data_IF_994196928942
#
_entry.id   IF_994196928942
#
_cell.length_a   1.000
_cell.length_b   1.000
_cell.length_c   1.000
_cell.angle_alpha   90.00
_cell.angle_beta   90.00
_cell.angle_gamma   90.00
#
_symmetry.space_group_name_H-M   'P 1'
#
loop_
_entity.id
_entity.type
_entity.pdbx_description
1 polymer ?
#
# COMPACT_ATOMS: atom_id res chain seq x y z
N UNK A 1 9.03 -3.36 -6.99
CA UNK A 1 8.39 -4.51 -6.43
C UNK A 1 9.31 -5.55 -6.94
N UNK A 2 9.61 -6.28 -6.65
CA UNK A 2 9.91 -7.76 -6.73
C UNK A 2 8.70 -8.59 -7.55
N UNK A 3 8.92 -9.26 -8.32
CA UNK A 3 7.95 -10.21 -8.90
C UNK A 3 8.65 -11.43 -9.41
N UNK A 4 7.37 -12.64 -9.08
CA UNK A 4 7.63 -13.94 -9.55
C UNK A 4 6.48 -14.32 -10.69
N UNK A 5 7.65 -15.01 -11.63
CA UNK A 5 6.90 -15.32 -12.55
C UNK A 5 6.97 -17.09 -12.82
N UNK A 6 6.30 -17.85 -13.42
CA UNK A 6 5.94 -19.38 -13.59
C UNK A 6 6.71 -19.91 -12.77
N UNK A 7 6.19 -20.47 -11.73
CA UNK A 7 4.70 -19.72 -10.76
C UNK A 7 4.99 -18.05 -10.48
N UNK A 8 3.51 -17.53 -10.72
CA UNK A 8 3.50 -16.51 -9.87
C UNK A 8 2.92 -16.61 -8.30
N UNK A 9 3.90 -17.19 -7.75
CA UNK A 9 3.69 -17.27 -6.09
C UNK A 9 2.97 -16.16 -5.35
N UNK A 10 3.46 -14.56 -5.84
CA UNK A 10 2.70 -13.54 -4.87
C UNK A 10 1.11 -13.81 -5.48
N UNK A 11 0.56 -14.22 -6.31
CA UNK A 11 -1.00 -14.02 -6.83
C UNK A 11 -1.67 -15.39 -6.27
N UNK A 12 -1.64 -15.65 -5.19
CA UNK A 12 -2.11 -17.20 -5.28
C UNK A 12 -3.28 -16.91 -4.70
N UNK A 13 -4.10 -17.18 -5.61
CA UNK A 13 -5.84 -17.06 -5.06
C UNK A 13 -6.48 -17.05 -3.51
N UNK A 14 -6.82 -16.24 -2.57
CA UNK A 14 -7.96 -16.22 -1.60
C UNK A 14 -9.49 -16.50 -1.65
N UNK A 15 -9.58 -15.96 -2.30
CA UNK A 15 -11.26 -15.44 -2.08
C UNK A 15 -11.82 -16.97 -2.95
N UNK A 16 -11.45 -17.81 -3.63
CA UNK A 16 -12.54 -18.93 -3.85
C UNK A 16 -11.95 -19.88 -2.92
N UNK A 17 -13.22 -20.92 -3.03
CA UNK A 17 -12.33 -22.43 -1.91
C UNK A 17 -11.26 -23.39 -2.51
N UNK A 18 -10.96 -23.02 -3.67
CA UNK A 18 -10.17 -23.82 -5.10
C UNK A 18 -8.82 -23.57 -4.40
N UNK A 19 -8.81 -21.95 -4.64
CA UNK A 19 -7.79 -20.99 -4.27
C UNK A 19 -7.17 -21.19 -2.46
N UNK A 20 -8.08 -21.65 -1.73
CA UNK A 20 -8.07 -21.54 -0.50
C UNK A 20 -7.29 -23.03 -0.18
N UNK A 21 -7.92 -24.25 -1.12
CA UNK A 21 -7.15 -25.18 -1.11
C UNK A 21 -5.56 -25.57 -1.41
N UNK A 22 -5.53 -24.89 -2.86
CA UNK A 22 -4.49 -24.53 -3.18
C UNK A 22 -2.92 -23.66 -1.79
N UNK A 23 -4.07 -23.40 -0.96
CA UNK A 23 -2.68 -22.44 -0.36
C UNK A 23 -2.22 -23.82 0.82
N UNK A 24 -3.22 -24.81 0.95
CA UNK A 24 -2.87 -25.58 1.90
C UNK A 24 -1.71 -26.40 1.34
N UNK A 25 -1.18 -27.01 0.22
CA UNK A 25 -0.41 -27.01 -0.25
C UNK A 25 0.79 -26.71 -0.27
N UNK A 26 0.99 -25.38 0.25
CA UNK A 26 2.72 -25.07 0.57
C UNK A 26 2.55 -24.96 2.54
N UNK A 27 4.00 -25.99 2.60
CA UNK A 27 4.12 -26.61 3.69
C UNK A 27 5.73 -26.38 3.83
N UNK A 28 5.70 -26.52 5.52
CA UNK A 28 7.23 -26.03 5.76
C UNK A 28 8.50 -27.04 5.58
N UNK A 29 7.78 -27.92 5.05
CA UNK A 29 8.60 -29.24 4.80
C UNK A 29 8.93 -30.31 6.07
N UNK A 30 8.80 -29.86 7.20
CA UNK A 30 8.61 -30.90 8.52
C UNK A 30 8.09 -29.51 9.99
N UNK A 31 7.88 -30.51 11.02
CA UNK A 31 7.04 -30.52 12.01
C UNK A 31 7.80 -29.04 12.47
N UNK A 32 9.48 -29.19 12.87
CA UNK A 32 10.15 -28.15 13.52
C UNK A 32 9.99 -26.75 13.16
N UNK A 33 9.40 -26.75 12.08
CA UNK A 33 8.96 -25.45 11.28
C UNK A 33 7.61 -24.73 11.17
N UNK A 34 7.31 -23.79 11.42
CA UNK A 34 5.91 -23.15 10.96
C UNK A 34 6.30 -21.70 9.96
N UNK A 35 5.54 -21.54 9.20
CA UNK A 35 5.27 -20.07 8.22
C UNK A 35 4.71 -19.26 9.58
N UNK A 36 5.67 -18.09 9.15
CA UNK A 36 5.63 -16.13 9.97
C UNK A 36 5.36 -15.88 9.04
N UNK A 37 4.81 -14.80 9.08
CA UNK A 37 4.26 -13.35 7.83
C UNK A 37 4.52 -12.19 8.63
N UNK A 38 5.55 -11.23 8.26
CA UNK A 38 5.43 -10.18 8.41
C UNK A 38 5.03 -9.23 7.54
N UNK A 39 4.08 -8.19 7.70
CA UNK A 39 2.95 -7.57 6.72
C UNK A 39 2.97 -6.25 7.71
N UNK A 40 3.42 -4.85 6.30
CA UNK A 40 3.59 -3.89 6.91
C UNK A 40 2.28 -3.18 6.83
N UNK A 41 1.40 -2.73 7.93
CA UNK A 41 0.11 -2.06 7.93
C UNK A 41 0.11 -1.13 7.23
N UNK A 42 -0.82 -0.97 6.20
CA UNK A 42 -1.21 0.03 5.34
C UNK A 42 0.09 1.21 4.72
N UNK A 43 1.39 0.67 4.40
CA UNK A 43 2.88 1.41 4.58
C UNK A 43 2.59 2.37 2.96
N UNK A 44 1.60 2.31 2.05
CA UNK A 44 1.72 3.26 1.13
C UNK A 44 0.20 4.61 1.77
N UNK A 45 -0.84 4.23 2.63
CA UNK A 45 -1.29 5.47 3.13
C UNK A 45 -0.21 5.94 4.44
N UNK A 46 0.52 5.46 4.65
CA UNK A 46 1.67 6.11 6.02
C UNK A 46 2.53 6.98 5.29
N UNK A 47 2.94 6.59 3.33
CA UNK A 47 3.90 7.00 2.76
C UNK A 47 3.41 8.15 2.66
N UNK A 48 1.85 8.05 2.06
CA UNK A 48 0.94 8.75 1.62
C UNK A 48 0.55 10.55 2.83
N UNK A 49 0.49 10.12 3.78
CA UNK A 49 0.46 11.01 5.17
C UNK A 49 2.32 11.75 5.41
N UNK A 50 3.54 11.05 4.97
CA UNK A 50 4.20 11.54 5.15
C UNK A 50 4.95 12.29 3.86
N UNK A 51 4.14 11.98 2.96
CA UNK A 51 5.30 12.48 1.69
C UNK A 51 4.12 13.78 1.50
N UNK A 52 2.87 13.88 2.43
CA UNK A 52 1.70 14.97 1.35
C UNK A 52 1.29 16.06 3.09
N UNK A 53 2.16 15.66 4.05
CA UNK A 53 2.68 16.34 5.49
C UNK A 53 0.74 16.52 5.34
N UNK A 54 0.20 15.95 5.29
CA UNK A 54 -1.38 16.21 5.51
C UNK A 54 -1.96 15.51 7.37
N UNK A 55 -1.82 16.68 7.82
CA UNK A 55 -1.94 16.70 9.70
C UNK A 55 -3.03 16.05 9.64
N UNK A 56 -4.30 15.62 9.17
CA UNK A 56 -5.67 14.61 10.07
C UNK A 56 -4.98 13.80 9.68
N UNK A 57 -4.61 12.69 8.29
CA UNK A 57 -3.69 11.76 8.28
C UNK A 57 -2.28 11.24 9.21
N UNK A 58 -1.63 12.37 9.31
CA UNK A 58 -0.52 11.75 9.95
C UNK A 58 -1.11 11.62 11.83
N UNK A 59 -2.01 12.79 12.05
CA UNK A 59 -2.92 12.48 13.40
C UNK A 59 -3.31 11.09 13.78
N UNK A 60 -4.30 10.95 12.67
CA UNK A 60 -4.96 9.35 12.16
C UNK A 60 -4.01 8.39 12.63
N UNK A 61 -2.85 8.00 12.10
CA UNK A 61 -1.49 7.04 11.91
C UNK A 61 -1.29 7.02 13.95
N UNK A 62 -0.81 8.86 13.92
CA UNK A 62 -0.31 8.78 14.95
C UNK A 62 -0.94 8.27 16.55
N UNK A 63 -2.20 8.09 16.45
CA UNK A 63 -3.19 7.94 17.47
C UNK A 63 -3.88 6.67 17.67
N UNK A 64 -3.85 5.92 16.42
CA UNK A 64 -3.87 4.44 16.17
C UNK A 64 -5.15 4.42 15.42
N UNK A 65 -5.82 5.72 14.94
CA UNK A 65 -7.20 5.58 14.06
C UNK A 65 -7.30 5.14 13.27
N UNK A 66 -7.87 4.09 13.19
CA UNK A 66 -7.93 3.50 11.30
C UNK A 66 -8.93 4.78 10.31
N UNK A 67 -8.01 4.67 9.61
CA UNK A 67 -7.99 5.54 8.69
C UNK A 67 -9.83 5.18 7.59
N UNK A 68 -9.63 4.12 7.14
CA UNK A 68 -10.65 3.88 7.04
C UNK A 68 -12.42 4.41 7.86
N UNK A 69 -11.86 4.04 8.73
CA UNK A 69 -13.34 4.44 9.56
C UNK A 69 -13.17 5.99 9.75
N UNK A 70 -12.43 6.85 9.83
CA UNK A 70 -11.74 8.08 10.48
C UNK A 70 -12.57 8.67 8.93
N UNK A 71 -11.95 8.19 7.42
CA UNK A 71 -12.56 8.75 6.45
C UNK A 71 -14.12 8.64 6.12
N UNK A 72 -14.67 7.47 6.61
CA UNK A 72 -16.05 7.26 6.48
C UNK A 72 -17.26 7.72 7.88
N UNK A 73 -16.51 8.11 8.49
CA UNK A 73 -16.98 8.90 9.53
C UNK A 73 -17.04 10.32 9.30
N UNK A 74 -16.08 11.13 8.42
CA UNK A 74 -16.51 12.29 7.80
C UNK A 74 -17.19 12.52 6.30
N UNK A 75 -17.27 11.40 5.62
CA UNK A 75 -18.18 11.42 4.20
C UNK A 75 -19.49 11.36 4.69
N UNK A 76 -19.68 10.35 5.44
CA UNK A 76 -20.85 9.96 6.07
C UNK A 76 -21.39 10.90 7.16
N UNK A 77 -20.86 12.00 7.56
CA UNK A 77 -21.16 12.96 8.62
C UNK A 77 -21.58 11.70 9.97
N UNK A 78 -21.46 10.69 10.13
CA UNK A 78 -21.71 9.96 11.40
C UNK A 78 -20.33 9.93 12.27
N UNK A 79 -20.79 9.30 13.40
CA UNK A 79 -19.55 9.16 14.72
C UNK A 79 -19.16 8.07 14.31
N UNK A 80 -17.81 8.17 14.77
CA UNK A 80 -16.90 7.04 14.47
C UNK A 80 -17.45 5.09 14.47
N UNK A 81 -18.19 5.39 15.74
CA UNK A 81 -18.93 4.53 16.05
C UNK A 81 -20.08 3.97 15.54
N UNK A 82 -20.61 4.94 14.64
CA UNK A 82 -21.72 4.91 13.85
C UNK A 82 -21.28 4.28 12.62
N UNK A 83 -19.93 4.31 12.17
CA UNK A 83 -19.69 3.82 11.15
C UNK A 83 -19.85 2.36 10.81
N UNK A 84 -20.94 1.68 9.96
CA UNK A 84 -21.14 0.41 9.60
C UNK A 84 -20.21 -0.19 8.89
N UNK A 85 -19.93 -1.70 8.37
CA UNK A 85 -18.35 -1.91 8.01
C UNK A 85 -18.73 -1.72 6.76
N UNK A 86 -19.66 -1.30 5.84
CA UNK A 86 -20.61 -1.15 4.18
C UNK A 86 -20.02 0.26 3.93
N UNK A 87 -19.80 1.47 5.02
CA UNK A 87 -19.47 2.71 4.71
C UNK A 87 -17.49 2.44 4.92
N UNK A 88 -17.27 2.06 5.84
CA UNK A 88 -15.96 1.55 6.14
C UNK A 88 -15.26 1.04 4.66
N UNK A 89 -15.98 -0.15 4.16
CA UNK A 89 -15.44 -0.81 2.97
C UNK A 89 -15.47 0.34 2.00
N UNK A 90 -16.28 1.37 1.45
CA UNK A 90 -16.42 2.23 0.67
C UNK A 90 -15.61 3.44 0.94
N UNK A 91 -15.17 4.02 2.17
CA UNK A 91 -14.28 4.72 2.38
C UNK A 91 -12.80 3.79 1.88
N UNK A 92 -12.39 2.67 2.21
CA UNK A 92 -11.47 1.99 1.83
C UNK A 92 -11.10 2.26 0.39
N UNK A 93 -12.40 1.46 -0.33
CA UNK A 93 -12.26 1.84 -1.99
C UNK A 93 -11.63 3.09 -1.81
N UNK A 94 -12.25 3.79 -1.87
CA UNK A 94 -12.45 4.93 -1.89
C UNK A 94 -10.89 5.96 -2.14
N UNK A 95 -10.41 5.35 -0.29
CA UNK A 95 -8.96 6.14 -0.22
C UNK A 95 -7.71 5.68 -1.27
N UNK A 96 -7.76 4.11 -1.15
CA UNK A 96 -6.80 3.44 -2.19
C UNK A 96 -6.72 4.05 -3.36
N UNK A 97 -8.04 3.85 -4.21
CA UNK A 97 -8.78 4.56 -5.58
C UNK A 97 -8.24 6.02 -5.97
N UNK A 98 -8.61 6.89 -4.90
CA UNK A 98 -8.21 8.33 -4.83
C UNK A 98 -6.22 8.19 -5.01
N UNK A 99 -6.10 7.51 -3.97
CA UNK A 99 -4.35 8.20 -4.15
C UNK A 99 -3.68 6.98 -5.57
N UNK A 100 -4.49 5.83 -6.11
CA UNK A 100 -3.59 5.66 -6.84
C UNK A 100 -4.69 6.42 -8.42
N UNK A 101 -5.21 7.87 -8.00
CA UNK A 101 -5.77 8.40 -9.32
C UNK A 101 -7.33 8.19 -10.11
N UNK A 102 -7.73 7.75 -8.98
CA UNK A 102 -9.50 7.34 -9.94
C UNK A 102 -9.97 8.20 -9.78
N UNK A 103 -10.73 7.95 -10.98
CA UNK A 103 -12.08 9.57 -11.61
C UNK A 103 -13.28 9.07 -11.05
N UNK A 104 -14.51 9.68 -11.06
CA UNK A 104 -15.35 9.90 -10.01
C UNK A 104 -15.97 8.88 -10.63
N UNK A 105 -16.24 8.75 -12.29
CA UNK A 105 -16.27 7.34 -13.24
C UNK A 105 -15.86 6.50 -12.78
N UNK A 106 -14.70 6.09 -12.50
CA UNK A 106 -13.99 4.59 -12.19
C UNK A 106 -14.54 4.17 -10.84
N UNK A 107 -14.24 5.55 -9.79
CA UNK A 107 -14.95 5.29 -7.90
C UNK A 107 -16.41 4.98 -8.41
N UNK A 108 -17.25 5.31 -9.06
CA UNK A 108 -18.25 4.71 -8.97
C UNK A 108 -18.86 3.50 -9.58
N UNK A 109 -18.14 3.20 -10.96
CA UNK A 109 -17.89 1.59 -11.30
C UNK A 109 -17.84 0.46 -10.16
N UNK A 110 -16.61 0.83 -9.46
CA UNK A 110 -16.01 -0.11 -8.13
C UNK A 110 -17.01 0.02 -7.38
N UNK A 111 -17.74 0.71 -6.95
CA UNK A 111 -18.89 0.82 -5.67
C UNK A 111 -20.15 0.41 -5.89
N UNK A 112 -20.52 0.42 -7.20
CA UNK A 112 -21.95 0.06 -7.66
C UNK A 112 -22.80 1.15 -7.51
N UNK A 113 -21.68 2.76 -7.71
CA UNK A 113 -23.16 4.21 -7.55
C UNK A 113 -23.06 5.21 -7.82
N UNK A 114 -23.81 6.23 -8.33
CA UNK A 114 -23.48 7.05 -9.25
C UNK A 114 -22.32 7.62 -9.34
N UNK A 115 -22.66 8.42 -10.57
CA UNK A 115 -21.35 9.07 -10.80
C UNK A 115 -21.41 10.72 -10.06
N UNK A 116 -22.71 11.15 -9.63
CA UNK A 116 -22.72 12.27 -8.55
C UNK A 116 -22.10 11.39 -7.14
N UNK A 117 -22.58 10.63 -6.52
CA UNK A 117 -21.89 9.95 -5.46
C UNK A 117 -20.45 9.85 -5.49
N UNK A 118 -19.71 9.26 -6.39
CA UNK A 118 -18.56 9.22 -6.81
C UNK A 118 -17.95 10.33 -6.37
N UNK A 119 -18.69 11.04 -7.06
CA UNK A 119 -17.79 12.66 -7.29
C UNK A 119 -17.87 13.23 -5.75
N UNK A 120 -19.27 12.88 -5.28
CA UNK A 120 -18.97 14.05 -3.53
C UNK A 120 -18.28 12.46 -3.01
N UNK A 121 -17.77 11.64 -2.97
CA UNK A 121 -16.91 11.02 -2.46
C UNK A 121 -15.19 11.42 -2.21
N UNK A 122 -15.47 11.74 -3.54
CA UNK A 122 -13.93 12.60 -3.76
C UNK A 122 -13.67 13.39 -3.51
N UNK A 123 -14.59 14.06 -3.48
CA UNK A 123 -14.77 15.83 -2.74
C UNK A 123 -14.66 15.86 -1.56
N UNK A 124 -15.45 14.90 -0.44
CA UNK A 124 -15.08 15.07 0.87
C UNK A 124 -13.88 14.58 1.29
N UNK A 125 -13.02 13.61 0.42
CA UNK A 125 -12.11 12.98 0.90
C UNK A 125 -11.12 13.98 1.15
N UNK A 126 -11.28 14.85 -0.29
CA UNK A 126 -10.42 16.10 -0.29
C UNK A 126 -10.15 17.20 0.75
N UNK A 127 -11.46 17.29 0.79
CA UNK A 127 -12.00 18.56 2.00
C UNK A 127 -11.55 17.85 3.62
N UNK A 128 -11.13 16.32 3.41
CA UNK A 128 -10.90 16.37 4.91
C UNK A 128 -8.99 16.31 4.47
N UNK A 129 -8.63 15.54 3.36
CA UNK A 129 -6.85 15.53 3.58
C UNK A 129 -7.22 16.71 2.29
N UNK A 130 -6.62 18.20 2.47
CA UNK A 130 -6.13 18.70 1.89
C UNK A 130 -4.69 19.34 1.89
N UNK A 131 -3.88 18.67 2.53
CA UNK A 131 -2.55 18.19 2.08
C UNK A 131 -1.83 17.35 0.60
N UNK A 132 -3.28 16.14 1.13
CA UNK A 132 -3.31 14.90 0.23
C UNK A 132 -3.55 15.64 -1.52
N UNK A 133 -4.37 16.26 -1.65
CA UNK A 133 -4.54 16.99 -2.84
C UNK A 133 -3.52 17.87 -3.29
N UNK A 134 -3.08 18.46 -2.14
CA UNK A 134 -1.87 19.23 -2.83
C UNK A 134 -0.85 18.73 -2.96
N UNK A 135 -0.13 17.37 -2.59
CA UNK A 135 0.74 16.20 -3.03
C UNK A 135 0.30 16.25 -4.23
N UNK A 136 -0.63 15.62 -4.44
CA UNK A 136 -1.23 15.44 -5.96
C UNK A 136 -0.77 16.64 -7.13
N UNK A 137 -1.48 17.40 -6.70
CA UNK A 137 -1.31 18.73 -7.67
C UNK A 137 0.25 19.13 -7.85
N UNK A 138 0.77 19.20 -6.72
CA UNK A 138 2.08 19.38 -6.84
C UNK A 138 3.41 18.39 -7.40
N UNK A 139 2.97 16.94 -6.94
CA UNK A 139 3.40 16.09 -7.94
C UNK A 139 3.49 15.94 -9.43
N UNK A 140 2.38 16.71 -10.04
CA UNK A 140 2.07 16.32 -11.64
C UNK A 140 2.81 17.93 -12.19
N UNK A 141 2.54 18.58 -11.38
CA UNK A 141 3.61 19.89 -12.01
C UNK A 141 5.29 19.91 -11.86
N UNK A 142 5.42 19.60 -10.74
CA UNK A 142 7.03 18.91 -10.37
C UNK A 142 7.37 18.26 -11.64
N UNK A 143 6.67 16.74 -11.60
CA UNK A 143 6.66 15.98 -13.14
C UNK A 143 6.76 16.69 -14.34
N UNK A 144 5.87 17.43 -14.64
CA UNK A 144 6.00 18.57 -15.94
C UNK A 144 7.12 19.37 -16.59
N UNK A 145 7.90 19.85 -15.09
CA UNK A 145 9.41 20.40 -15.37
C UNK A 145 10.61 19.59 -15.27
N UNK A 146 10.47 18.64 -14.15
CA UNK A 146 11.78 17.35 -14.75
C UNK A 146 11.88 16.70 -15.33
N UNK A 147 10.33 15.89 -15.99
CA UNK A 147 9.96 14.72 -16.66
C UNK A 147 10.59 13.22 -15.63
N UNK A 148 10.51 13.37 -14.40
CA UNK A 148 10.71 12.28 -13.52
C UNK A 148 10.22 12.20 -12.44
N UNK A 149 10.12 11.95 -11.59
CA UNK A 149 9.26 11.80 -10.01
C UNK A 149 11.06 10.62 -9.49
N UNK A 150 10.72 11.22 -7.88
CA UNK A 150 11.78 10.28 -6.61
C UNK A 150 11.07 9.64 -5.68
N UNK A 151 11.62 8.46 -5.64
CA UNK A 151 11.42 7.96 -3.90
C UNK A 151 11.86 8.60 -3.40
N UNK A 152 11.48 8.07 -1.96
CA UNK A 152 12.00 8.91 -0.69
C UNK A 152 13.64 8.60 -0.25
N UNK A 153 14.02 7.63 -1.13
CA UNK A 153 15.50 7.39 -1.47
C UNK A 153 15.95 7.80 -2.79
N UNK A 154 15.76 9.04 -3.65
CA UNK A 154 16.48 9.27 -4.45
C UNK A 154 16.34 8.70 -5.74
N UNK A 155 15.38 7.24 -5.58
CA UNK A 155 15.27 6.89 -6.91
C UNK A 155 14.49 6.97 -8.26
N UNK A 156 14.75 7.33 -9.12
CA UNK A 156 13.90 7.93 -10.57
C UNK A 156 13.75 7.07 -10.88
N UNK A 157 11.91 7.71 -11.33
CA UNK A 157 11.57 7.24 -12.41
C UNK A 157 11.19 8.29 -13.62
N UNK A 158 11.66 7.85 -15.06
CA UNK A 158 11.07 8.72 -15.74
C UNK A 158 10.16 8.63 -16.33
N UNK A 159 9.30 9.68 -17.08
CA UNK A 159 7.49 10.10 -17.28
C UNK A 159 7.54 10.95 -18.75
N UNK A 160 8.36 10.19 -19.47
CA UNK A 160 8.44 11.23 -20.52
C UNK A 160 7.28 11.58 -21.77
N UNK A 161 5.70 11.13 -21.51
CA UNK A 161 4.52 11.20 -21.83
C UNK A 161 3.98 12.44 -20.90
N UNK A 162 4.25 12.91 -20.02
CA UNK A 162 3.90 13.67 -18.69
C UNK A 162 3.40 15.08 -19.38
N UNK A 163 4.26 15.58 -20.54
CA UNK A 163 3.30 16.68 -21.41
C UNK A 163 3.09 16.10 -23.02
N UNK A 164 2.52 14.99 -22.80
CA UNK A 164 2.24 14.55 -24.55
C UNK A 164 0.60 14.88 -24.69
N UNK A 165 0.54 15.54 -25.65
CA UNK A 165 -0.82 16.52 -26.22
C UNK A 165 -1.98 15.13 -26.20
N UNK A 166 -2.27 13.77 -26.46
CA UNK A 166 -2.83 12.63 -26.42
C UNK A 166 -3.00 12.54 -24.33
N UNK A 167 -4.29 13.09 -24.37
CA UNK A 167 -4.84 13.40 -23.09
C UNK A 167 -5.20 12.05 -22.37
N UNK A 168 -4.97 10.81 -23.20
CA UNK A 168 -5.14 9.24 -22.60
C UNK A 168 -3.80 9.09 -21.94
N UNK A 169 -2.52 9.78 -22.66
CA UNK A 169 -1.31 9.02 -22.43
C UNK A 169 -0.98 9.87 -21.55
N UNK A 170 -1.23 11.14 -21.60
CA UNK A 170 -0.77 12.16 -20.21
C UNK A 170 -1.36 12.00 -19.05
N UNK A 171 -2.89 11.69 -19.28
CA UNK A 171 -3.14 10.83 -17.95
C UNK A 171 -2.96 9.55 -17.44
N UNK A 172 -2.43 9.01 -18.16
CA UNK A 172 -1.58 7.61 -17.35
C UNK A 172 -0.25 8.25 -16.94
N UNK A 173 0.56 9.45 -17.17
CA UNK A 173 1.84 9.93 -16.83
C UNK A 173 1.60 10.64 -15.75
N UNK A 174 0.46 11.30 -15.21
CA UNK A 174 0.10 11.92 -14.45
C UNK A 174 -0.43 11.09 -13.27
N UNK A 175 -0.99 10.03 -13.24
CA UNK A 175 -1.22 8.76 -12.16
C UNK A 175 0.29 8.36 -11.94
N UNK A 176 1.16 8.05 -12.71
CA UNK A 176 2.20 7.45 -12.26
C UNK A 176 2.87 8.72 -11.79
N UNK A 177 2.85 10.19 -11.97
CA UNK A 177 3.71 11.27 -10.87
C UNK A 177 3.22 11.31 -9.72
N UNK A 178 2.17 10.79 -9.38
CA UNK A 178 1.58 10.42 -7.99
C UNK A 178 1.78 9.65 -7.32
N UNK A 179 1.58 7.82 -7.99
CA UNK A 179 1.82 6.84 -7.38
C UNK A 179 3.22 6.36 -7.37
N UNK A 180 4.82 6.92 -8.20
CA UNK A 180 4.88 6.38 -8.34
C UNK A 180 6.30 6.78 -7.47
N UNK A 181 6.21 7.61 -6.58
CA UNK A 181 6.94 8.05 -5.54
C UNK A 181 6.76 7.58 -4.37
N UNK A 182 4.96 6.93 -4.40
CA UNK A 182 4.66 6.24 -2.98
C UNK A 182 4.72 4.87 -3.28
N UNK A 183 4.48 4.36 -4.55
CA UNK A 183 5.18 2.42 -4.26
C UNK A 183 6.52 2.36 -4.77
N UNK A 184 6.94 3.21 -4.79
CA UNK A 184 9.01 3.45 -5.11
C UNK A 184 9.28 3.57 -4.10
N UNK A 185 8.70 3.85 -3.20
CA UNK A 185 9.26 4.39 -1.41
C UNK A 185 8.98 3.08 -0.41
N UNK A 186 8.04 2.74 -0.63
CA UNK A 186 7.36 1.15 -0.22
C UNK A 186 7.87 0.12 -0.23
N UNK A 187 8.57 0.36 -1.65
CA UNK A 187 9.62 -0.83 -2.35
C UNK A 187 10.88 -1.32 -1.91
N UNK A 188 11.29 0.36 -1.58
CA UNK A 188 12.23 1.10 -0.71
C UNK A 188 12.65 0.19 0.59
N UNK A 189 11.77 0.64 1.05
CA UNK A 189 11.64 0.50 2.75
C UNK A 189 11.61 -0.99 2.94
N UNK A 190 11.12 -1.84 1.85
CA UNK A 190 10.57 -3.46 2.16
C UNK A 190 12.24 -3.59 2.22
N UNK A 191 12.69 -3.68 0.78
CA UNK A 191 14.13 -4.30 0.49
C UNK A 191 15.24 -3.59 1.48
N UNK A 192 15.06 -2.68 1.83
CA UNK A 192 15.92 -2.15 3.10
C UNK A 192 15.58 -3.12 4.54
N UNK A 193 14.29 -3.18 4.65
CA UNK A 193 13.89 -4.16 5.95
C UNK A 193 14.55 -5.84 5.21
N UNK A 194 14.51 -5.71 4.25
CA UNK A 194 14.93 -7.08 4.25
C UNK A 194 16.31 -7.40 3.80
N UNK A 195 17.19 -6.72 3.69
CA UNK A 195 18.71 -6.95 3.57
C UNK A 195 19.24 -6.66 5.18
N UNK A 196 18.17 -6.31 6.32
CA UNK A 196 18.68 -5.92 7.32
C UNK A 196 18.33 -7.06 8.11
N UNK A 197 17.29 -7.58 7.88
CA UNK A 197 16.61 -8.95 8.27
C UNK A 197 17.71 -9.96 7.86
N UNK A 198 18.24 -10.35 6.56
CA UNK A 198 18.71 -11.23 6.28
C UNK A 198 20.04 -11.51 7.01
N UNK A 199 20.84 -10.05 7.24
CA UNK A 199 21.68 -10.11 7.74
C UNK A 199 21.48 -10.46 9.11
N UNK A 200 20.96 -10.01 9.62
CA UNK A 200 21.00 -10.59 11.45
C UNK A 200 20.66 -12.00 11.92
N UNK A 201 19.70 -12.42 10.46
CA UNK A 201 19.25 -13.66 10.67
C UNK A 201 20.86 -14.99 10.61
N UNK A 202 21.75 -14.10 9.32
CA UNK A 202 23.07 -14.52 9.28
C UNK A 202 24.06 -14.06 10.43
N UNK A 203 23.80 -13.68 11.06
CA UNK A 203 24.82 -13.06 12.07
C UNK A 203 24.28 -13.43 13.98
N UNK A 204 23.10 -13.73 13.87
CA UNK A 204 22.97 -14.59 15.33
C UNK A 204 22.83 -15.79 14.80
N UNK A 205 23.02 -16.50 13.65
CA UNK A 205 23.20 -18.40 12.99
C UNK A 205 21.85 -19.09 12.97
N UNK A 206 20.68 -18.03 13.09
CA UNK A 206 19.14 -18.89 12.88
C UNK A 206 18.97 -19.72 11.66
N UNK A 207 18.23 -21.39 12.32
CA UNK A 207 17.84 -21.62 11.33
C UNK A 207 16.70 -21.19 10.63
N UNK A 208 16.05 -20.40 10.74
CA UNK A 208 15.03 -19.55 10.33
C UNK A 208 15.79 -18.52 8.71
N UNK A 209 14.54 -18.68 8.00
CA UNK A 209 14.84 -18.14 6.72
C UNK A 209 13.87 -17.54 5.75
N UNK A 210 14.09 -16.23 5.40
CA UNK A 210 13.31 -15.59 4.59
C UNK A 210 12.87 -15.94 3.19
N UNK A 211 11.51 -16.09 2.72
CA UNK A 211 11.84 -17.10 1.82
C UNK A 211 10.75 -16.21 0.77
N UNK A 212 9.85 -15.67 0.84
CA UNK A 212 9.36 -14.94 -0.26
C UNK A 212 8.90 -13.03 0.20
N UNK A 213 9.08 -12.05 -0.82
CA UNK A 213 8.36 -11.17 -0.67
C UNK A 213 6.38 -10.87 -1.28
N UNK A 214 5.44 -11.02 -0.32
CA UNK A 214 4.60 -11.21 -1.11
C UNK A 214 3.50 -9.45 -0.99
N UNK A 215 4.60 -8.46 -2.13
CA UNK A 215 3.44 -7.28 -2.09
C UNK A 215 4.35 -6.23 -0.97
N UNK A 216 3.88 -6.30 0.47
CA UNK A 216 4.02 -5.73 1.28
C UNK A 216 4.13 -6.76 2.77
N UNK A 217 4.21 -7.73 2.49
CA UNK A 217 4.24 -9.13 3.44
C UNK A 217 5.66 -9.91 2.94
N UNK A 218 6.42 -10.05 4.19
CA UNK A 218 7.41 -10.78 4.46
C UNK A 218 7.29 -12.04 4.53
N UNK A 219 7.31 -13.39 3.99
CA UNK A 219 7.35 -14.94 4.31
C UNK A 219 8.46 -15.30 4.96
N UNK A 220 8.13 -16.02 5.84
CA UNK A 220 9.70 -17.16 6.69
C UNK A 220 9.36 -18.40 6.69
N UNK A 221 10.30 -19.28 6.43
CA UNK A 221 10.19 -20.40 6.97
C UNK A 221 10.99 -20.41 8.72
N UNK A 222 10.21 -20.55 10.02
CA UNK A 222 11.02 -19.82 11.07
C UNK A 222 10.69 -21.27 11.73
N UNK A 223 12.11 -21.32 12.62
CA UNK A 223 12.06 -22.82 13.00
C UNK A 223 11.24 -22.43 14.51
N UNK A 224 10.68 -23.46 15.39
CA UNK A 224 10.08 -23.06 16.55
C UNK A 224 10.38 -22.50 17.59
N UNK A 225 11.60 -22.97 17.83
CA UNK A 225 12.67 -22.51 18.95
C UNK A 225 12.66 -21.04 18.98
N UNK A 226 13.08 -21.11 17.44
CA UNK A 226 13.21 -19.20 16.89
C UNK A 226 12.49 -18.52 17.00
N UNK A 227 10.86 -18.68 17.28
CA UNK A 227 9.74 -17.77 17.07
C UNK A 227 9.29 -16.63 17.82
N UNK A 228 9.96 -16.23 19.14
CA UNK A 228 10.13 -15.38 19.77
C UNK A 228 11.41 -14.04 18.93
N UNK A 229 12.50 -14.64 18.78
CA UNK A 229 13.67 -14.35 18.66
C UNK A 229 13.67 -13.57 17.12
N UNK A 230 12.98 -14.25 16.19
CA UNK A 230 12.73 -13.91 14.52
C UNK A 230 11.45 -12.99 14.87
N UNK A 231 10.89 -12.53 15.70
CA UNK A 231 9.50 -11.65 15.58
C UNK A 231 10.43 -10.58 16.34
N UNK A 232 11.19 -10.36 16.94
CA UNK A 232 11.92 -9.57 17.56
C UNK A 232 12.33 -8.79 16.95
N UNK A 233 13.11 -9.49 15.64
CA UNK A 233 14.32 -9.28 15.08
C UNK A 233 13.61 -8.49 13.83
N UNK A 234 12.67 -9.14 13.02
CA UNK A 234 11.90 -8.77 12.28
C UNK A 234 11.25 -7.15 12.38
N UNK A 235 10.42 -7.07 14.02
CA UNK A 235 10.13 -5.99 14.15
C UNK A 235 10.82 -4.25 14.21
N UNK A 236 12.54 -4.93 14.72
CA UNK A 236 13.44 -3.73 15.10
C UNK A 236 14.19 -3.47 13.45
N UNK A 237 13.40 -4.21 12.64
CA UNK A 237 14.58 -3.46 11.22
C UNK A 237 13.36 -3.29 10.43
#
# INVERSE_FOLDING_TARGET
RLSSLNPNLQNIPIRTEEGRKIRKAFVTGNDDYLFFSADYSQVELRLMAHLSQDKELIHAFNHGIDVHTATASKIYHVALEEVTPEMRRRAKTANFGIIYGISAWGLAERLHISRKEGKELIDGYFDLYPGVKKYMEESVEKARKKEFVETIMGRRRYLRDINSRNAVVRGMAERNAINAPIQGSAADIIKMAMICIQKRIQEEGLMSRMIIQVHDELNFKCHKSEQYLLKSLVTNC
#
